data_IF_689148892689
#
_entry.id   IF_689148892689
#
_cell.length_a   1.000
_cell.length_b   1.000
_cell.length_c   1.000
_cell.angle_alpha   90.00
_cell.angle_beta   90.00
_cell.angle_gamma   90.00
#
_symmetry.space_group_name_H-M   'P 1'
#
loop_
_entity.id
_entity.type
_entity.pdbx_description
1 polymer ?
#
# COMPACT_ATOMS: atom_id res chain seq x y z
N UNK A 1 48.42 -6.29 -63.05
CA UNK A 1 49.05 -5.09 -62.70
C UNK A 1 48.27 -4.35 -61.63
N UNK A 2 48.32 -3.73 -60.23
CA UNK A 2 47.95 -2.53 -59.58
C UNK A 2 46.68 -3.04 -59.73
N UNK A 3 46.05 -3.35 -58.06
CA UNK A 3 45.81 -2.58 -56.65
C UNK A 3 45.51 -1.47 -56.80
N UNK A 4 44.67 -0.49 -56.08
CA UNK A 4 44.42 -0.73 -54.48
C UNK A 4 42.88 -0.50 -54.37
N UNK A 5 42.18 -1.40 -53.20
CA UNK A 5 42.12 -1.00 -51.47
C UNK A 5 41.80 0.85 -51.89
N UNK A 6 40.66 1.03 -51.02
CA UNK A 6 40.09 0.58 -49.78
C UNK A 6 38.71 0.01 -49.88
N UNK A 7 37.35 0.47 -49.15
CA UNK A 7 37.43 0.53 -47.24
C UNK A 7 36.21 -0.49 -47.01
N UNK A 8 35.58 -0.35 -45.81
CA UNK A 8 34.62 -0.85 -44.97
C UNK A 8 33.21 -0.16 -44.88
N UNK A 9 31.77 -0.85 -45.20
CA UNK A 9 30.75 -0.45 -44.54
C UNK A 9 29.86 -1.98 -44.18
N UNK A 10 29.76 -1.44 -42.63
CA UNK A 10 28.44 -2.31 -42.08
C UNK A 10 27.47 -2.16 -41.80
N UNK A 11 26.48 -2.48 -42.45
CA UNK A 11 25.04 -2.38 -42.21
C UNK A 11 23.74 -3.28 -42.13
N UNK A 12 23.56 -3.46 -40.80
CA UNK A 12 22.27 -3.97 -40.17
C UNK A 12 21.10 -4.65 -41.18
N UNK A 13 21.08 -5.83 -40.79
CA UNK A 13 19.69 -6.15 -40.80
C UNK A 13 18.75 -5.62 -39.69
N UNK A 14 17.53 -4.90 -40.06
CA UNK A 14 16.38 -4.71 -39.07
C UNK A 14 15.06 -4.94 -39.92
N UNK A 15 14.91 -6.43 -39.63
CA UNK A 15 13.41 -6.93 -40.02
C UNK A 15 12.29 -6.52 -39.03
N UNK A 16 10.74 -5.98 -39.39
CA UNK A 16 9.76 -5.47 -38.96
C UNK A 16 9.70 -5.59 -37.74
N UNK A 17 9.09 -4.97 -36.67
CA UNK A 17 8.03 -4.82 -36.00
C UNK A 17 7.22 -3.93 -35.48
N UNK A 18 6.18 -3.70 -36.41
CA UNK A 18 4.91 -3.04 -36.12
C UNK A 18 4.28 -3.36 -34.85
N UNK A 19 4.64 -2.74 -33.41
CA UNK A 19 4.09 -3.02 -32.45
C UNK A 19 2.70 -2.23 -32.32
N UNK A 20 1.73 -2.98 -32.76
CA UNK A 20 0.32 -2.17 -33.15
C UNK A 20 0.18 -2.18 -31.57
N UNK A 21 0.47 -0.43 -30.72
CA UNK A 21 -0.21 -0.41 -29.66
C UNK A 21 -1.89 -0.12 -29.51
N UNK A 22 -2.18 -1.74 -29.00
CA UNK A 22 -3.62 -1.89 -28.63
C UNK A 22 -4.00 -1.02 -27.89
N UNK A 23 -5.17 -0.01 -27.96
CA UNK A 23 -5.48 0.67 -26.36
C UNK A 23 -5.53 -0.27 -25.20
N UNK A 24 -4.46 0.53 -24.31
CA UNK A 24 -4.86 -0.39 -23.06
C UNK A 24 -6.18 -0.08 -22.52
N UNK A 25 -6.90 -0.75 -22.44
CA UNK A 25 -8.50 -0.71 -21.71
C UNK A 25 -8.22 -0.13 -20.79
N UNK A 26 -8.71 0.55 -20.52
CA UNK A 26 -8.54 1.63 -19.37
C UNK A 26 -9.77 1.59 -18.46
N UNK A 27 -9.24 0.25 -17.60
CA UNK A 27 -10.33 -0.63 -16.92
C UNK A 27 -10.78 0.13 -15.79
N UNK A 28 -11.23 1.21 -15.10
CA UNK A 28 -12.10 2.17 -14.15
C UNK A 28 -12.96 0.79 -13.47
N UNK A 29 -11.94 -0.24 -12.44
CA UNK A 29 -12.31 -1.44 -12.08
C UNK A 29 -12.61 -0.69 -10.67
N UNK A 30 -13.64 -0.86 -9.51
CA UNK A 30 -14.53 0.02 -9.26
C UNK A 30 -13.47 0.32 -8.18
N UNK A 31 -13.87 1.63 -7.58
CA UNK A 31 -13.74 1.67 -5.73
C UNK A 31 -14.34 0.45 -5.30
N UNK A 32 -13.24 -0.41 -4.82
CA UNK A 32 -14.58 -1.66 -4.11
C UNK A 32 -14.21 -0.91 -2.40
N UNK A 33 -15.71 -0.52 -2.41
CA UNK A 33 -16.41 -0.70 -1.01
C UNK A 33 -16.48 -2.19 -0.80
N UNK A 34 -15.12 -2.31 0.37
CA UNK A 34 -15.07 -3.53 1.55
C UNK A 34 -15.95 -3.21 1.76
N UNK A 35 -17.29 -4.32 1.60
CA UNK A 35 -18.19 -4.68 2.91
C UNK A 35 -17.36 -4.75 3.83
N UNK A 36 -18.29 -4.06 5.10
CA UNK A 36 -17.87 -4.08 6.62
C UNK A 36 -18.70 -5.35 7.35
N UNK A 37 -18.79 -6.17 7.22
CA UNK A 37 -19.45 -6.99 7.41
C UNK A 37 -19.14 -7.26 8.92
N UNK A 38 -20.32 -7.40 9.92
CA UNK A 38 -20.00 -7.22 11.71
C UNK A 38 -19.70 -9.07 12.10
N UNK A 39 -18.79 -9.71 12.41
CA UNK A 39 -18.66 -10.90 13.16
C UNK A 39 -19.45 -10.96 14.33
N UNK A 40 -20.76 -11.90 14.21
CA UNK A 40 -22.11 -12.38 15.41
C UNK A 40 -21.47 -13.22 15.97
N UNK A 41 -20.54 -14.64 15.62
CA UNK A 41 -20.16 -15.42 16.22
C UNK A 41 -19.54 -15.97 15.46
N UNK A 42 -18.57 -16.94 15.99
CA UNK A 42 -17.33 -17.49 15.93
C UNK A 42 -17.08 -19.22 16.93
N UNK A 43 -16.78 -19.48 15.98
CA UNK A 43 -16.74 -21.54 16.36
C UNK A 43 -15.47 -22.15 15.70
N UNK A 44 -14.66 -23.02 16.31
CA UNK A 44 -13.66 -23.78 15.41
C UNK A 44 -14.00 -24.57 13.84
N UNK A 45 -15.73 -24.27 13.62
CA UNK A 45 -15.76 -24.77 12.21
C UNK A 45 -16.32 -23.82 11.16
N UNK A 46 -16.86 -22.55 12.22
CA UNK A 46 -18.08 -21.46 11.28
C UNK A 46 -17.31 -20.20 11.85
N UNK A 47 -17.14 -19.25 10.94
CA UNK A 47 -17.21 -18.05 11.36
C UNK A 47 -18.80 -16.92 10.84
N UNK A 48 -19.28 -16.79 11.60
CA UNK A 48 -20.91 -15.97 11.65
C UNK A 48 -21.12 -14.09 11.14
N UNK A 49 -21.02 -13.56 10.23
CA UNK A 49 -21.26 -12.50 9.53
C UNK A 49 -21.91 -12.11 9.68
N UNK A 50 -22.35 -10.35 9.14
CA UNK A 50 -23.52 -9.76 9.35
C UNK A 50 -23.48 -8.65 8.25
N UNK A 51 -23.85 -8.35 6.99
CA UNK A 51 -23.97 -7.63 6.13
C UNK A 51 -25.43 -6.73 6.39
N UNK A 52 -25.42 -5.64 6.13
CA UNK A 52 -27.21 -4.96 6.08
C UNK A 52 -27.99 -5.39 7.04
N UNK A 53 -28.56 -5.84 6.81
CA UNK A 53 -29.55 -7.18 7.63
C UNK A 53 -29.57 -8.96 7.20
N UNK A 54 -28.32 -8.95 5.91
CA UNK A 54 -28.07 -10.30 5.72
C UNK A 54 -26.92 -10.97 6.52
N UNK A 55 -27.26 -12.32 6.80
CA UNK A 55 -26.05 -13.46 7.85
C UNK A 55 -25.67 -13.83 7.08
N UNK A 56 -24.59 -14.30 6.92
CA UNK A 56 -23.48 -15.13 6.23
C UNK A 56 -23.06 -16.14 6.92
N UNK A 57 -22.57 -17.67 6.64
CA UNK A 57 -21.51 -18.25 7.04
C UNK A 57 -20.22 -18.75 6.32
N UNK A 58 -19.04 -18.48 7.11
CA UNK A 58 -17.92 -18.52 6.30
C UNK A 58 -17.30 -20.01 6.91
N UNK A 59 -16.90 -21.37 6.12
CA UNK A 59 -16.49 -22.54 6.52
C UNK A 59 -15.06 -22.41 6.97
N UNK A 60 -14.68 -22.03 8.54
CA UNK A 60 -13.29 -22.02 9.07
C UNK A 60 -12.26 -23.00 9.01
N UNK A 61 -12.92 -24.26 7.99
CA UNK A 61 -11.46 -25.30 7.62
C UNK A 61 -10.52 -24.96 6.99
N UNK A 62 -11.24 -24.17 5.73
CA UNK A 62 -10.32 -23.62 4.76
C UNK A 62 -9.92 -21.93 4.97
N UNK A 63 -10.68 -21.34 5.73
CA UNK A 63 -11.10 -20.60 5.49
C UNK A 63 -9.10 -19.47 5.86
N UNK A 64 -8.93 -18.73 5.17
CA UNK A 64 -7.43 -17.88 5.27
C UNK A 64 -7.71 -16.28 6.50
N UNK A 65 -6.95 -16.64 7.57
CA UNK A 65 -7.69 -15.04 8.37
C UNK A 65 -6.31 -14.28 8.11
N UNK A 66 -6.25 -12.84 8.31
CA UNK A 66 -5.34 -12.00 7.85
C UNK A 66 -5.76 -10.88 8.98
N UNK A 67 -4.94 -10.43 9.54
CA UNK A 67 -5.03 -8.90 10.82
C UNK A 67 -4.56 -8.09 9.48
N UNK A 68 -5.43 -7.37 8.83
CA UNK A 68 -4.95 -6.35 7.89
C UNK A 68 -4.15 -7.28 6.79
N UNK A 69 -3.20 -6.92 6.63
CA UNK A 69 -2.39 -7.82 6.13
C UNK A 69 -1.35 -8.70 6.03
N UNK A 70 -1.53 -9.10 7.42
CA UNK A 70 -0.18 -10.01 8.11
C UNK A 70 -1.40 -11.75 8.31
N UNK A 71 -1.14 -12.78 7.63
CA UNK A 71 -1.68 -13.82 8.00
C UNK A 71 -1.56 -13.77 9.58
N UNK A 72 -3.05 -14.60 9.78
CA UNK A 72 -3.18 -14.68 11.44
C UNK A 72 -4.12 -16.04 11.68
N UNK A 73 -3.76 -16.22 12.92
CA UNK A 73 -4.70 -17.76 13.02
C UNK A 73 -6.13 -17.47 13.20
N UNK A 74 -7.31 -17.76 12.80
CA UNK A 74 -8.39 -17.96 13.10
C UNK A 74 -8.60 -17.64 14.90
N UNK A 75 -8.17 -18.02 15.93
CA UNK A 75 -7.71 -17.32 17.23
C UNK A 75 -7.69 -16.10 17.00
N UNK A 76 -7.56 -15.03 16.36
CA UNK A 76 -7.73 -13.46 16.77
C UNK A 76 -9.32 -13.13 16.43
N UNK A 77 -10.25 -13.52 15.98
CA UNK A 77 -11.54 -13.70 15.46
C UNK A 77 -12.56 -13.36 16.69
N UNK A 78 -13.47 -12.57 16.84
CA UNK A 78 -14.44 -12.42 17.72
C UNK A 78 -15.57 -12.00 17.41
N UNK A 79 -16.26 -11.55 17.72
CA UNK A 79 -17.95 -11.16 17.83
C UNK A 79 -17.99 -9.69 18.02
N UNK A 80 -18.03 -8.72 17.15
CA UNK A 80 -18.34 -7.50 17.17
C UNK A 80 -16.78 -6.91 16.83
N UNK A 81 -16.13 -7.83 15.75
CA UNK A 81 -15.35 -7.34 14.92
C UNK A 81 -15.71 -7.04 13.76
N UNK A 82 -15.26 -5.21 13.24
CA UNK A 82 -15.03 -5.69 11.73
C UNK A 82 -14.37 -6.41 10.48
N UNK A 83 -15.04 -7.63 9.68
CA UNK A 83 -14.14 -7.67 8.61
C UNK A 83 -14.86 -7.49 7.27
N UNK A 84 -13.57 -8.28 6.00
CA UNK A 84 -14.55 -8.31 4.86
C UNK A 84 -14.11 -9.57 4.52
N UNK A 85 -14.77 -9.88 4.30
CA UNK A 85 -14.20 -11.72 3.51
C UNK A 85 -14.34 -11.42 2.46
N UNK A 86 -13.57 -12.06 1.39
CA UNK A 86 -13.46 -12.07 -0.37
C UNK A 86 -13.38 -13.69 -0.45
N UNK A 87 -13.77 -13.77 -1.38
CA UNK A 87 -14.15 -15.75 -2.02
C UNK A 87 -15.01 -16.27 -0.76
N UNK A 88 -15.93 -15.72 -0.20
CA UNK A 88 -16.99 -16.37 0.61
C UNK A 88 -17.43 -17.66 -0.14
N UNK A 89 -17.71 -17.79 -0.75
CA UNK A 89 -18.06 -18.90 -1.99
C UNK A 89 -17.30 -19.67 -2.23
N UNK A 90 -15.67 -19.81 -1.95
CA UNK A 90 -14.75 -20.64 -2.76
C UNK A 90 -13.95 -21.33 -2.00
N UNK A 91 -13.84 -22.45 -2.40
CA UNK A 91 -12.79 -23.15 -1.18
C UNK A 91 -11.88 -22.98 -0.29
N UNK A 92 -11.18 -21.59 -0.49
CA UNK A 92 -10.22 -21.18 0.49
C UNK A 92 -10.94 -19.83 0.48
N UNK A 93 -12.19 -18.99 1.52
CA UNK A 93 -12.70 -17.98 1.45
C UNK A 93 -10.99 -17.37 2.42
N UNK A 94 -11.46 -16.14 2.12
CA UNK A 94 -10.07 -14.93 2.92
C UNK A 94 -10.63 -13.97 3.48
N UNK A 95 -10.59 -14.45 5.11
CA UNK A 95 -11.16 -13.14 6.31
C UNK A 95 -10.32 -12.11 6.62
N UNK A 96 -10.04 -11.11 6.25
CA UNK A 96 -9.59 -9.84 6.56
C UNK A 96 -10.51 -9.14 7.87
N UNK A 97 -10.02 -9.43 9.12
CA UNK A 97 -9.73 -8.32 10.05
C UNK A 97 -9.34 -7.00 9.96
N UNK A 98 -10.42 -5.69 10.23
CA UNK A 98 -9.80 -4.54 9.88
C UNK A 98 -9.71 -4.06 11.34
N UNK A 99 -8.62 -3.07 11.81
CA UNK A 99 -7.99 -2.75 13.07
C UNK A 99 -9.30 -1.77 13.51
N UNK A 100 -9.50 -2.16 14.75
CA UNK A 100 -10.16 -1.19 15.62
C UNK A 100 -9.74 0.16 15.97
N UNK A 101 -8.06 0.46 16.06
CA UNK A 101 -7.72 1.43 16.08
C UNK A 101 -6.26 1.71 15.16
N UNK A 102 -5.73 2.20 14.23
CA UNK A 102 -4.51 2.65 14.15
C UNK A 102 -4.38 3.55 14.52
N UNK A 103 -2.95 3.89 14.96
CA UNK A 103 -1.96 4.94 15.41
C UNK A 103 -1.02 5.31 15.86
N UNK A 104 -0.05 5.78 17.44
CA UNK A 104 1.15 5.29 17.78
C UNK A 104 0.79 4.68 19.28
N UNK A 105 1.46 3.78 19.50
CA UNK A 105 1.66 3.21 20.84
C UNK A 105 2.17 3.88 21.48
N UNK A 106 1.34 3.77 22.62
CA UNK A 106 1.76 4.70 24.34
C UNK A 106 1.56 3.80 24.89
N UNK A 107 2.75 4.00 26.14
CA UNK A 107 2.41 3.26 27.27
C UNK A 107 2.36 3.89 28.93
N UNK A 108 1.16 4.98 28.95
CA UNK A 108 0.35 5.76 30.34
C UNK A 108 0.86 4.64 31.58
N UNK A 109 1.98 4.65 32.43
CA UNK A 109 1.75 3.75 33.55
C UNK A 109 1.55 2.67 33.32
N UNK A 110 0.60 1.52 33.71
CA UNK A 110 0.52 0.48 33.59
C UNK A 110 -0.20 -0.02 31.86
N UNK A 111 -1.25 0.32 31.51
CA UNK A 111 -1.94 0.16 30.57
C UNK A 111 -1.08 0.53 28.64
N UNK A 112 -1.44 0.07 27.95
CA UNK A 112 -0.83 0.35 26.48
C UNK A 112 -2.11 1.05 25.82
N UNK A 113 -1.90 2.26 24.99
CA UNK A 113 -2.45 2.42 23.95
C UNK A 113 -2.42 3.71 23.03
N UNK A 114 -3.39 2.97 21.79
CA UNK A 114 -3.09 3.70 20.77
C UNK A 114 -3.59 5.04 20.48
N UNK A 115 -2.56 6.08 19.93
CA UNK A 115 -3.01 7.28 20.19
C UNK A 115 -3.48 7.37 18.42
N UNK A 116 -4.45 7.52 18.04
CA UNK A 116 -5.44 7.48 16.29
C UNK A 116 -5.36 8.97 16.19
N UNK A 117 -4.94 9.74 15.23
CA UNK A 117 -4.82 11.08 14.44
C UNK A 117 -6.42 11.57 14.52
N UNK A 118 -7.10 10.45 14.33
CA UNK A 118 -8.85 10.47 13.56
C UNK A 118 -9.61 10.63 14.71
N UNK A 119 -9.63 9.69 15.65
CA UNK A 119 -10.32 9.04 16.32
C UNK A 119 -10.07 8.91 17.94
N UNK A 120 -8.54 9.56 17.78
CA UNK A 120 -8.61 9.78 19.76
C UNK A 120 -7.69 8.86 20.23
N UNK A 121 -7.12 8.36 21.18
CA UNK A 121 -6.51 7.35 22.21
C UNK A 121 -7.40 6.56 22.25
N UNK A 122 -7.18 5.50 22.05
CA UNK A 122 -7.83 3.86 22.46
C UNK A 122 -6.94 3.47 23.77
N UNK A 123 -7.73 2.82 24.61
CA UNK A 123 -6.68 1.81 25.81
C UNK A 123 -7.25 0.47 24.89
N UNK A 124 -5.75 -0.29 24.95
CA UNK A 124 -5.69 -1.85 24.68
C UNK A 124 -5.74 -2.72 26.24
N UNK A 125 -6.86 -3.62 26.63
CA UNK A 125 -7.21 -4.59 27.53
C UNK A 125 -6.78 -5.97 26.83
N UNK A 126 -5.72 -6.36 27.73
CA UNK A 126 -5.48 -7.97 27.63
C UNK A 126 -4.18 -8.21 27.20
N UNK A 127 -4.26 -9.05 26.22
CA UNK A 127 -2.28 -9.56 25.69
C UNK A 127 -2.46 -9.84 24.58
N UNK A 128 -1.78 -8.96 23.78
CA UNK A 128 -2.11 -9.52 22.03
C UNK A 128 -1.13 -10.40 21.44
N UNK A 129 -1.20 -10.98 20.45
CA UNK A 129 -0.59 -11.64 19.53
C UNK A 129 0.00 -10.37 18.51
N UNK A 130 1.44 -10.55 18.88
CA UNK A 130 2.36 -9.44 18.04
C UNK A 130 2.83 -10.01 16.97
N UNK A 131 1.91 -8.54 15.54
CA UNK A 131 2.52 -8.83 14.37
C UNK A 131 3.47 -8.26 13.44
N UNK A 132 4.54 -8.74 13.24
CA UNK A 132 5.65 -7.71 12.95
C UNK A 132 6.64 -6.83 13.76
N UNK A 133 6.42 -7.24 14.82
CA UNK A 133 7.23 -6.60 16.00
C UNK A 133 7.63 -7.92 17.16
N UNK A 134 9.03 -7.49 18.03
CA UNK A 134 8.86 -8.50 18.95
C UNK A 134 8.40 -8.09 20.08
N UNK A 135 8.20 -6.94 20.33
CA UNK A 135 7.59 -6.30 21.73
C UNK A 135 7.05 -4.98 21.52
N UNK A 136 5.93 -4.89 22.18
CA UNK A 136 5.32 -3.66 22.13
C UNK A 136 6.29 -2.17 23.15
N UNK A 137 6.36 -1.02 22.10
CA UNK A 137 7.24 -0.25 22.38
C UNK A 137 6.87 1.33 22.27
N UNK A 138 6.93 2.49 22.92
CA UNK A 138 6.44 3.48 22.94
C UNK A 138 6.75 4.10 21.46
N UNK A 139 6.04 5.07 21.07
CA UNK A 139 6.46 5.56 19.41
C UNK A 139 6.45 4.79 18.26
N UNK A 140 6.13 3.62 18.21
CA UNK A 140 5.85 2.64 16.98
C UNK A 140 4.49 2.85 16.58
N UNK A 141 4.30 2.78 15.41
CA UNK A 141 2.74 2.93 14.51
C UNK A 141 2.58 1.47 14.47
N UNK A 142 1.44 1.18 14.68
CA UNK A 142 0.81 -0.06 14.92
C UNK A 142 -0.76 0.08 14.41
N UNK A 143 -1.55 -0.71 14.10
CA UNK A 143 -2.83 -1.68 14.33
C UNK A 143 -3.43 -2.40 15.33
N UNK A 144 -4.36 -1.95 16.27
CA UNK A 144 -4.67 -2.68 17.24
C UNK A 144 -6.16 -3.75 16.69
N UNK A 145 -6.37 -4.88 16.95
CA UNK A 145 -7.15 -5.92 16.70
C UNK A 145 -8.29 -6.12 17.72
N UNK A 146 -9.14 -6.99 17.76
CA UNK A 146 -10.16 -7.18 18.98
C UNK A 146 -11.35 -6.24 18.94
N UNK A 147 -12.61 -6.48 19.28
CA UNK A 147 -13.68 -5.54 19.22
C UNK A 147 -13.35 -4.40 20.08
N UNK A 148 -14.46 -3.29 19.72
CA UNK A 148 -14.15 -1.99 20.94
C UNK A 148 -15.17 -1.25 21.47
N UNK A 149 -15.45 -1.17 22.65
CA UNK A 149 -16.38 -0.44 23.11
C UNK A 149 -15.74 0.55 23.55
N UNK A 150 -16.23 1.85 22.88
CA UNK A 150 -16.20 3.42 22.93
C UNK A 150 -14.70 3.58 22.64
N UNK A 151 -13.84 3.67 23.63
CA UNK A 151 -12.27 4.05 23.53
C UNK A 151 -11.65 2.87 24.01
N UNK A 152 -12.21 1.71 24.45
CA UNK A 152 -11.35 0.56 24.82
C UNK A 152 -11.56 -0.39 23.86
N UNK A 153 -10.26 -1.80 23.46
CA UNK A 153 -9.96 -2.70 22.52
C UNK A 153 -10.09 -3.72 23.46
N UNK A 154 -10.68 -5.13 23.56
CA UNK A 154 -10.20 -6.15 23.81
C UNK A 154 -9.53 -6.69 22.78
N UNK A 155 -7.80 -6.31 23.19
CA UNK A 155 -6.83 -6.59 22.17
C UNK A 155 -6.44 -7.94 21.63
N UNK A 156 -6.71 -8.66 20.63
CA UNK A 156 -6.69 -9.94 19.71
C UNK A 156 -5.52 -9.80 19.15
N UNK A 157 -4.91 -8.93 18.70
CA UNK A 157 -3.59 -8.75 17.93
C UNK A 157 -3.11 -7.18 17.86
N UNK A 158 -1.88 -7.08 18.26
CA UNK A 158 -1.54 -5.54 17.22
C UNK A 158 -0.17 -6.04 16.38
N UNK A 159 -0.37 -5.49 15.49
CA UNK A 159 0.04 -4.98 14.39
C UNK A 159 1.20 -4.00 13.98
N UNK A 160 1.92 -4.42 13.74
CA UNK A 160 3.07 -3.15 13.09
C UNK A 160 2.83 -2.75 11.96
N UNK A 161 2.81 -1.13 11.57
CA UNK A 161 2.74 -0.67 10.10
C UNK A 161 3.54 -1.58 9.18
N UNK A 162 3.19 -2.06 8.18
CA UNK A 162 4.23 -2.56 7.40
C UNK A 162 5.14 -1.37 6.33
N UNK A 163 6.03 -2.12 6.33
CA UNK A 163 6.85 -1.53 5.52
C UNK A 163 6.09 -1.60 4.15
N UNK A 164 6.28 0.06 3.39
CA UNK A 164 5.81 -0.16 1.73
C UNK A 164 7.21 0.04 0.80
N UNK A 165 7.26 -0.74 -0.09
CA UNK A 165 8.37 -0.18 -1.41
C UNK A 165 7.36 -0.25 -2.89
N UNK A 166 8.38 0.17 -3.77
CA UNK A 166 8.10 0.28 -5.12
C UNK A 166 9.18 -0.98 -5.47
N UNK A 167 8.72 -1.69 -6.49
CA UNK A 167 9.40 -2.88 -7.41
C UNK A 167 8.64 -3.07 -8.51
N UNK A 168 9.65 -3.92 -9.20
CA UNK A 168 9.20 -3.77 -10.91
C UNK A 168 8.96 -5.69 -10.86
N UNK A 169 7.86 -6.26 -11.79
CA UNK A 169 7.51 -7.40 -11.52
C UNK A 169 8.89 -8.11 -12.37
N UNK A 170 9.53 -9.23 -11.87
CA UNK A 170 10.88 -10.24 -12.92
C UNK A 170 9.65 -11.13 -13.39
N UNK A 171 9.16 -11.75 -12.41
CA UNK A 171 8.25 -13.08 -13.11
C UNK A 171 7.10 -13.32 -12.05
N UNK A 172 5.76 -13.09 -12.94
CA UNK A 172 4.44 -13.74 -12.43
C UNK A 172 4.26 -14.72 -12.90
N UNK A 173 4.03 -16.43 -12.27
CA UNK A 173 3.56 -17.68 -12.71
C UNK A 173 2.59 -18.22 -11.25
N UNK A 174 2.25 -19.25 -12.03
CA UNK A 174 0.68 -20.21 -11.19
C UNK A 174 1.29 -20.20 -9.59
N UNK A 175 2.48 -20.29 -9.51
CA UNK A 175 2.48 -20.24 -7.58
C UNK A 175 3.20 -19.00 -7.03
N UNK A 176 3.75 -18.34 -7.68
CA UNK A 176 4.51 -16.96 -6.84
C UNK A 176 4.76 -15.62 -7.73
N UNK A 177 4.63 -14.39 -7.38
CA UNK A 177 4.88 -13.43 -7.90
C UNK A 177 6.56 -13.33 -8.02
N UNK A 178 7.24 -12.53 -8.64
CA UNK A 178 8.55 -11.88 -8.26
C UNK A 178 9.04 -10.52 -8.32
N UNK A 179 9.05 -9.40 -7.54
CA UNK A 179 9.45 -8.20 -8.21
C UNK A 179 10.76 -7.93 -7.53
N UNK A 180 11.82 -7.21 -8.11
CA UNK A 180 12.90 -6.48 -7.84
C UNK A 180 12.91 -4.85 -7.53
N UNK A 181 13.05 -4.82 -5.83
CA UNK A 181 12.93 -3.40 -4.85
C UNK A 181 14.61 -3.03 -5.14
N UNK A 182 14.87 -1.59 -5.77
CA UNK A 182 16.28 -1.12 -5.47
C UNK A 182 16.24 -1.29 -4.13
N UNK A 183 15.22 -1.00 -2.79
CA UNK A 183 15.89 -0.93 -1.75
C UNK A 183 16.00 -2.35 -0.70
N UNK A 184 15.33 -3.54 -1.33
CA UNK A 184 15.30 -4.46 -0.71
C UNK A 184 15.62 -5.50 -1.57
N UNK A 185 15.93 -5.72 -3.06
CA UNK A 185 16.40 -7.02 -3.56
C UNK A 185 15.11 -7.25 -4.07
N UNK A 186 15.39 -8.63 -4.78
CA UNK A 186 14.79 -9.83 -5.37
C UNK A 186 13.70 -10.07 -3.78
N UNK A 187 12.18 -9.85 -4.39
CA UNK A 187 10.79 -9.24 -3.37
C UNK A 187 10.39 -11.16 -4.18
N UNK A 188 9.81 -12.03 -3.31
CA UNK A 188 8.76 -13.38 -3.47
C UNK A 188 7.43 -13.45 -3.07
N UNK A 189 6.71 -13.29 -3.27
CA UNK A 189 5.20 -13.64 -2.73
C UNK A 189 4.06 -14.67 -3.42
N UNK A 190 4.19 -15.80 -2.37
CA UNK A 190 3.47 -16.77 -2.94
C UNK A 190 1.92 -16.48 -3.06
N UNK A 191 1.62 -17.06 -4.01
CA UNK A 191 -0.24 -16.53 -4.46
C UNK A 191 -1.15 -17.73 -4.46
N UNK A 192 -0.15 -19.07 -3.41
CA UNK A 192 -1.72 -19.88 -3.29
C UNK A 192 -2.27 -19.67 -1.96
N UNK A 193 -1.99 -18.58 -1.22
CA UNK A 193 -2.19 -17.89 0.05
C UNK A 193 -3.22 -16.55 -0.33
N UNK A 194 -4.08 -16.32 -1.02
CA UNK A 194 -4.95 -15.93 -1.78
C UNK A 194 -6.16 -16.41 -2.59
N UNK A 195 -7.48 -15.70 -2.76
CA UNK A 195 -8.36 -16.73 -3.86
C UNK A 195 -8.22 -15.87 -4.68
N UNK A 196 -8.95 -17.34 -5.66
CA UNK A 196 -8.27 -17.85 -7.33
C UNK A 196 -7.83 -16.12 -7.98
N UNK A 197 -9.63 -15.05 -8.05
CA UNK A 197 -9.48 -14.11 -8.50
C UNK A 197 -8.50 -13.22 -8.22
N UNK A 198 -7.86 -13.51 -7.39
CA UNK A 198 -6.65 -12.57 -6.84
C UNK A 198 -5.49 -12.80 -7.43
N UNK A 199 -4.95 -14.35 -7.53
CA UNK A 199 -3.88 -15.05 -8.12
C UNK A 199 -3.99 -14.33 -9.69
N UNK A 200 -5.13 -14.93 -10.31
CA UNK A 200 -5.33 -14.29 -11.39
C UNK A 200 -5.32 -12.98 -11.66
N UNK A 201 -5.61 -11.93 -10.80
CA UNK A 201 -4.91 -10.86 -11.43
C UNK A 201 -3.85 -10.79 -11.10
N UNK A 202 -3.23 -11.38 -10.12
CA UNK A 202 -1.38 -10.74 -10.16
C UNK A 202 -0.26 -12.11 -11.19
N UNK A 203 -1.25 -12.60 -11.76
CA UNK A 203 -0.95 -13.48 -12.95
C UNK A 203 -0.70 -13.10 -14.20
N UNK A 204 -1.34 -11.79 -14.04
CA UNK A 204 -1.80 -11.06 -14.65
C UNK A 204 -0.77 -10.01 -15.53
N UNK A 205 -0.14 -9.90 -14.28
CA UNK A 205 1.01 -8.54 -14.34
C UNK A 205 2.34 -9.70 -15.33
N UNK A 206 2.97 -8.28 -15.76
CA UNK A 206 3.76 -8.91 -17.01
C UNK A 206 5.59 -8.39 -16.27
N UNK A 207 6.22 -8.93 -16.78
CA UNK A 207 7.79 -8.57 -16.19
C UNK A 207 8.03 -7.14 -16.48
N UNK A 208 8.62 -5.91 -15.77
CA UNK A 208 9.00 -4.53 -16.37
C UNK A 208 7.46 -3.72 -15.31
N UNK A 209 6.33 -4.36 -14.99
CA UNK A 209 5.40 -3.89 -14.72
C UNK A 209 5.54 -3.18 -12.98
N UNK A 210 4.82 -2.38 -12.64
CA UNK A 210 5.28 -1.94 -11.01
C UNK A 210 4.05 -2.46 -10.24
N UNK A 211 4.79 -2.54 -9.00
CA UNK A 211 4.06 -2.99 -7.79
C UNK A 211 4.48 -2.26 -6.76
N UNK A 212 3.75 -2.27 -5.92
CA UNK A 212 3.79 -1.90 -4.13
C UNK A 212 3.95 -3.48 -3.58
N UNK A 213 4.87 -3.35 -2.87
CA UNK A 213 5.43 -4.54 -1.88
C UNK A 213 5.28 -4.40 -0.96
N UNK A 214 3.71 -5.14 0.45
CA UNK A 214 4.18 -4.24 1.94
C UNK A 214 5.15 -5.65 2.59
N UNK A 215 5.53 -5.20 3.44
CA UNK A 215 6.77 -6.26 3.64
C UNK A 215 6.38 -5.99 5.47
N UNK A 216 6.75 -6.69 6.09
CA UNK A 216 7.00 -6.97 7.41
C UNK A 216 8.12 -6.70 7.68
N UNK A 217 7.72 -5.16 8.87
CA UNK A 217 9.03 -4.33 9.46
C UNK A 217 10.08 -5.50 10.18
N UNK A 218 9.86 -6.75 11.00
CA UNK A 218 10.65 -7.29 11.62
C UNK A 218 11.76 -8.34 10.85
N UNK A 219 10.95 -8.93 10.10
CA UNK A 219 11.51 -10.38 9.28
C UNK A 219 11.67 -10.03 7.56
N UNK A 220 10.98 -8.84 6.95
CA UNK A 220 11.04 -8.56 5.44
C UNK A 220 10.39 -9.32 5.02
N UNK A 221 9.64 -10.37 5.35
CA UNK A 221 8.33 -11.19 4.93
C UNK A 221 7.57 -10.27 3.56
N UNK A 222 7.14 -10.62 2.81
CA UNK A 222 6.29 -9.92 1.54
C UNK A 222 5.10 -10.50 2.46
N UNK A 223 4.33 -9.44 2.75
CA UNK A 223 2.93 -9.85 3.57
C UNK A 223 1.76 -9.35 2.14
N UNK A 224 1.99 -8.79 1.76
CA UNK A 224 1.00 -8.35 0.18
C UNK A 224 2.11 -7.84 -1.00
N UNK A 225 1.78 -8.06 -2.19
CA UNK A 225 2.22 -7.55 -3.43
C UNK A 225 0.86 -7.04 -4.07
N UNK A 226 0.80 -5.66 -4.60
CA UNK A 226 -0.70 -5.02 -5.46
C UNK A 226 0.12 -4.57 -6.57
N UNK A 227 -0.60 -4.74 -7.77
CA UNK A 227 -0.37 -4.03 -8.89
C UNK A 227 0.07 -2.46 -8.33
N UNK A 228 0.64 -1.57 -8.57
CA UNK A 228 1.46 -0.01 -8.41
C UNK A 228 0.21 0.41 -9.19
N UNK A 229 -1.18 0.87 -8.71
CA UNK A 229 -1.65 2.17 -9.80
C UNK A 229 -0.83 3.01 -9.89
N UNK A 230 0.03 2.55 -10.50
CA UNK A 230 0.71 4.43 -11.30
C UNK A 230 -0.14 4.55 -12.01
N UNK A 231 -0.75 4.59 -12.61
CA UNK A 231 -2.18 5.29 -13.59
C UNK A 231 -2.87 5.71 -12.91
N UNK A 232 -3.25 5.38 -11.96
CA UNK A 232 -3.68 6.43 -10.41
C UNK A 232 -3.30 7.65 -9.71
N UNK A 233 -1.99 6.77 -9.34
CA UNK A 233 -0.95 7.40 -8.48
C UNK A 233 -0.58 8.78 -9.49
N UNK A 234 -0.31 8.31 -10.73
CA UNK A 234 0.31 9.49 -11.36
C UNK A 234 -1.06 10.31 -11.84
N UNK A 235 -2.05 9.68 -12.10
CA UNK A 235 -3.34 10.68 -12.24
C UNK A 235 -3.14 11.54 -10.67
N UNK A 236 -2.98 11.08 -9.60
CA UNK A 236 -2.70 11.61 -8.60
C UNK A 236 -1.60 12.61 -8.34
N UNK A 237 -0.48 12.44 -9.03
CA UNK A 237 0.83 13.10 -8.96
C UNK A 237 0.58 14.19 -10.00
N UNK A 238 0.29 13.97 -11.02
CA UNK A 238 -0.39 15.21 -12.13
C UNK A 238 -2.26 15.68 -11.42
N UNK A 239 -2.36 15.08 -10.37
CA UNK A 239 -3.23 16.38 -9.30
C UNK A 239 -3.34 15.52 -7.75
N UNK A 240 -2.29 15.56 -7.38
CA UNK A 240 -1.53 15.67 -5.61
C UNK A 240 -0.77 15.02 -5.03
N UNK A 241 0.46 14.87 -5.05
CA UNK A 241 2.28 14.43 -4.38
C UNK A 241 2.01 15.22 -2.86
N UNK A 242 2.15 14.20 -2.24
CA UNK A 242 2.71 14.33 -1.01
C UNK A 242 3.68 13.80 -0.96
N UNK A 243 5.17 14.89 -0.02
CA UNK A 243 6.21 14.18 0.08
C UNK A 243 7.42 14.73 0.76
N UNK A 244 8.29 14.61 1.33
CA UNK A 244 9.39 15.42 2.08
C UNK A 244 10.31 15.95 0.83
N UNK A 245 10.49 17.25 1.14
CA UNK A 245 11.56 17.70 -0.49
C UNK A 245 12.91 17.15 -0.43
N UNK A 246 14.05 16.56 -1.80
CA UNK A 246 14.87 15.92 -1.53
C UNK A 246 15.54 17.25 -2.24
N UNK A 247 15.09 17.51 -3.48
CA UNK A 247 15.61 18.68 -4.57
C UNK A 247 14.84 19.46 -4.84
N UNK A 248 15.26 20.82 -5.44
CA UNK A 248 14.41 21.78 -5.97
C UNK A 248 15.46 22.38 -7.45
N UNK A 249 14.37 22.49 -8.60
CA UNK A 249 15.43 22.90 -9.38
C UNK A 249 14.41 23.99 -10.22
N UNK A 250 15.10 25.11 -11.06
CA UNK A 250 13.84 25.96 -11.73
C UNK A 250 12.68 25.19 -12.97
N UNK A 251 13.19 23.83 -12.62
CA UNK A 251 12.05 23.25 -13.93
C UNK A 251 11.23 21.83 -13.31
N UNK A 252 11.98 21.50 -11.92
CA UNK A 252 11.56 20.42 -10.63
C UNK A 252 11.67 20.36 -9.30
N UNK A 253 10.61 19.69 -9.04
CA UNK A 253 10.88 19.54 -7.73
C UNK A 253 10.41 17.88 -6.84
N UNK A 254 11.56 17.33 -6.54
CA UNK A 254 12.11 16.16 -5.98
C UNK A 254 11.44 15.77 -4.97
N UNK A 255 10.67 14.73 -4.75
CA UNK A 255 9.94 14.45 -3.04
C UNK A 255 10.08 13.74 -3.36
N UNK A 256 10.86 12.87 -1.58
CA UNK A 256 10.24 11.75 -1.03
C UNK A 256 9.51 11.01 -0.64
N UNK A 257 8.91 10.30 -0.40
CA UNK A 257 7.53 9.89 -0.05
C UNK A 257 7.59 8.41 0.78
N UNK A 258 6.45 7.62 1.86
CA UNK A 258 6.55 6.30 2.04
C UNK A 258 6.76 5.36 0.78
N UNK A 259 6.68 5.61 -0.66
CA UNK A 259 6.47 4.84 -1.35
C UNK A 259 8.11 5.04 -2.63
N UNK A 260 8.71 5.69 -2.40
CA UNK A 260 9.92 6.13 -3.06
C UNK A 260 10.33 7.31 -3.47
N UNK A 261 10.66 7.90 -4.10
CA UNK A 261 11.76 9.22 -4.86
C UNK A 261 10.35 9.67 -6.32
N UNK A 262 10.07 11.34 -6.31
CA UNK A 262 9.03 11.28 -7.29
C UNK A 262 9.80 12.55 -7.46
N UNK A 263 10.11 12.94 -8.89
CA UNK A 263 9.66 14.54 -9.65
C UNK A 263 8.25 14.53 -10.42
N UNK A 264 8.05 16.35 -9.39
CA UNK A 264 7.20 16.82 -10.13
C UNK A 264 7.45 18.03 -10.71
N UNK A 265 7.32 18.46 -11.97
CA UNK A 265 7.75 19.32 -12.84
C UNK A 265 6.95 20.53 -12.62
N UNK A 266 7.75 21.42 -12.18
CA UNK A 266 7.47 22.99 -12.27
C UNK A 266 6.99 23.72 -13.85
N UNK A 267 5.49 24.28 -13.56
CA UNK A 267 5.16 25.29 -14.34
C UNK A 267 5.53 26.71 -14.54
N UNK A 268 4.99 27.68 -15.36
CA UNK A 268 4.98 28.80 -14.79
C UNK A 268 3.79 29.28 -14.07
N UNK A 269 2.43 28.20 -14.28
CA UNK A 269 1.67 28.78 -13.34
C UNK A 269 1.46 27.98 -11.69
N UNK A 270 3.25 27.81 -11.53
CA UNK A 270 3.52 27.15 -10.18
C UNK A 270 2.55 27.93 -9.14
N UNK A 271 2.20 28.29 -8.46
CA UNK A 271 1.97 28.36 -6.78
C UNK A 271 1.97 27.99 -5.42
N UNK A 272 2.83 28.36 -4.61
CA UNK A 272 3.22 28.18 -3.31
C UNK A 272 2.22 28.92 -2.32
N UNK A 273 1.51 28.00 -1.67
CA UNK A 273 0.45 28.06 -0.24
C UNK A 273 1.51 27.69 0.93
N UNK A 274 2.15 28.69 1.78
CA UNK A 274 3.03 28.76 2.88
C UNK A 274 2.26 29.36 3.59
N UNK A 275 1.26 28.94 4.88
CA UNK A 275 0.72 29.69 6.20
C UNK A 275 1.68 30.61 6.80
N UNK A 276 1.64 31.73 6.78
CA UNK A 276 2.39 33.43 7.08
C UNK A 276 3.33 33.21 6.30
N UNK A 277 3.51 32.86 4.85
CA UNK A 277 4.28 33.29 4.05
C UNK A 277 3.27 33.53 2.44
N UNK A 278 2.92 34.93 2.57
CA UNK A 278 2.05 34.75 1.44
C UNK A 278 2.34 35.21 -0.15
N UNK A 279 3.99 35.68 -0.14
CA UNK A 279 4.54 35.97 -1.65
C UNK A 279 6.03 34.65 -1.58
N UNK A 280 5.45 33.28 -1.20
CA UNK A 280 6.27 32.39 -1.52
C UNK A 280 6.22 31.99 -2.81
N UNK A 281 7.64 31.55 -3.30
CA UNK A 281 7.86 31.06 -4.78
C UNK A 281 8.51 29.80 -4.53
N UNK A 282 8.22 28.88 -5.62
CA UNK A 282 9.22 27.39 -5.38
C UNK A 282 10.71 27.50 -5.15
N UNK A 283 11.03 28.25 -5.28
CA UNK A 283 12.75 28.55 -5.22
C UNK A 283 13.02 29.00 -3.65
N UNK A 284 12.08 28.88 -2.40
CA UNK A 284 12.47 29.20 -1.25
C UNK A 284 11.75 28.18 -0.31
N UNK A 285 11.43 26.68 -1.25
CA UNK A 285 11.56 25.80 -0.07
C UNK A 285 12.46 24.76 -0.37
N UNK A 286 12.82 24.39 0.94
CA UNK A 286 14.39 23.64 1.07
C UNK A 286 14.10 22.05 1.14
N UNK A 287 15.15 21.61 0.58
CA UNK A 287 15.42 19.95 1.50
C UNK A 287 14.97 20.17 2.74
N UNK A 288 13.84 18.83 3.22
CA UNK A 288 13.74 18.54 4.38
C UNK A 288 12.55 19.34 4.06
N UNK A 289 11.97 19.96 3.93
CA UNK A 289 10.31 20.76 4.01
C UNK A 289 9.23 19.46 3.29
N UNK A 290 8.22 19.69 4.46
CA UNK A 290 7.40 18.86 3.77
C UNK A 290 6.01 19.22 2.74
N UNK A 291 5.43 18.94 1.74
CA UNK A 291 4.86 19.51 1.18
C UNK A 291 3.44 18.62 0.23
N UNK A 292 2.47 19.29 -0.35
CA UNK A 292 1.55 19.01 -1.09
C UNK A 292 1.47 19.35 -2.64
N UNK A 293 1.70 18.77 -3.60
CA UNK A 293 1.69 19.79 -4.56
C UNK A 293 0.56 18.66 -5.75
N UNK A 294 -0.49 19.57 -5.86
CA UNK A 294 -1.43 19.53 -6.60
C UNK A 294 -1.73 20.08 -7.53
N UNK A 295 -1.52 19.34 -8.97
CA UNK A 295 -1.26 19.66 -10.09
C UNK A 295 -3.83 20.08 -10.43
N UNK A 296 -3.52 21.08 -11.62
CA UNK A 296 -5.15 20.91 -11.86
C UNK A 296 -5.51 20.56 -13.49
N UNK A 297 -6.22 20.20 -13.63
CA UNK A 297 -7.19 20.28 -15.21
C UNK A 297 -6.44 21.34 -16.35
N UNK A 298 -6.52 22.94 -15.35
CA UNK A 298 -5.41 24.06 -16.46
C UNK A 298 -3.97 23.58 -16.40
N UNK A 299 -3.49 22.73 -16.10
CA UNK A 299 -1.68 22.66 -15.96
C UNK A 299 -1.41 23.61 -14.76
N UNK A 300 -2.22 24.03 -14.20
CA UNK A 300 -1.30 24.66 -12.66
C UNK A 300 -0.87 24.00 -11.83
N UNK A 301 -0.32 24.14 -10.92
CA UNK A 301 0.54 23.74 -9.81
C UNK A 301 0.06 24.11 -8.16
N UNK A 302 -0.64 23.40 -7.64
CA UNK A 302 -0.07 24.05 -6.39
C UNK A 302 0.18 23.73 -5.09
N UNK A 303 1.54 23.93 -4.46
CA UNK A 303 2.01 23.14 -3.89
C UNK A 303 1.84 23.99 -2.36
N UNK A 304 1.36 23.44 -1.54
CA UNK A 304 0.99 23.84 -0.27
C UNK A 304 2.17 22.96 0.49
N UNK A 305 2.80 23.82 1.61
CA UNK A 305 3.43 23.55 2.95
C UNK A 305 2.74 22.77 3.59
N UNK A 306 2.46 21.54 4.30
CA UNK A 306 2.09 21.57 5.01
C UNK A 306 3.13 21.06 6.84
N UNK A 307 4.27 21.00 6.93
CA UNK A 307 5.18 21.42 7.83
C UNK A 307 6.93 21.82 7.31
N UNK A 308 7.36 22.85 8.00
CA UNK A 308 8.88 23.18 7.83
C UNK A 308 9.23 21.95 9.31
N UNK A 309 10.54 21.47 8.79
CA UNK A 309 11.54 21.45 10.24
C UNK A 309 12.00 22.46 10.43
#
# INVERSE_FOLDING_TARGET
>A
MTRRISLWAVGLFAAASLIASAPVAAYSGPHHHWAKETVTAVTPTTLTIKDGDATHEVPMASAQVRAGMYPASPSILRAGETVTVVGETSDTPLVIVHPAAYGTLTKPGASWQVISKRHGTFTLKGSPILLGMRDLSPGTKAAAFGPATGKEIDVTAVASRPVMTQARVTTATSGVLKAQSDQYGMLSYPLSQLPTRFQERLRALKPGDAVVACLNPLNRQVLMMMPDRLDHWVKALEHGTAGQVVAVSNKDLTLTNPLGTVTVPITPKTTVRWPGHPHTTVKQIKPGTRVLAIRHPDASLKIRILSNK
#
